data_IF_198015202891
#
_entry.id   IF_198015202891
#
_cell.length_a   1.000
_cell.length_b   1.000
_cell.length_c   1.000
_cell.angle_alpha   90.00
_cell.angle_beta   90.00
_cell.angle_gamma   90.00
#
_symmetry.space_group_name_H-M   'P 1'
#
loop_
_entity.id
_entity.type
_entity.pdbx_description
1 polymer ?
#
# COMPACT_ATOMS: atom_id res chain seq x y z
N UNK A 1 -55.61 -19.05 8.77
CA UNK A 1 -54.44 -19.56 9.27
C UNK A 1 -53.65 -18.78 8.56
N UNK A 2 -52.76 -18.00 9.28
CA UNK A 2 -51.67 -17.15 7.88
C UNK A 2 -50.48 -18.13 8.07
N UNK A 3 -49.51 -18.17 6.96
CA UNK A 3 -48.33 -18.85 7.17
C UNK A 3 -47.23 -17.94 6.20
N UNK A 4 -46.69 -16.47 6.52
CA UNK A 4 -45.70 -16.25 5.75
C UNK A 4 -44.57 -16.94 5.57
N UNK A 5 -44.26 -17.66 4.42
CA UNK A 5 -42.60 -17.86 4.58
C UNK A 5 -41.96 -16.84 3.75
N UNK A 6 -40.90 -16.42 5.03
CA UNK A 6 -39.91 -15.68 4.35
C UNK A 6 -39.20 -16.24 3.64
N UNK A 7 -39.13 -15.79 2.25
CA UNK A 7 -38.09 -16.03 1.76
C UNK A 7 -36.56 -15.53 1.54
N UNK A 8 -35.95 -16.56 1.57
CA UNK A 8 -34.22 -16.58 2.20
C UNK A 8 -33.77 -15.73 0.66
N UNK A 9 -33.66 -14.56 1.39
CA UNK A 9 -32.90 -13.58 0.22
C UNK A 9 -31.57 -13.79 -0.30
N UNK A 10 -31.19 -14.45 -1.52
CA UNK A 10 -29.65 -14.47 -1.18
C UNK A 10 -28.82 -13.98 -1.18
N UNK A 11 -28.04 -13.91 -0.08
CA UNK A 11 -27.28 -12.73 -0.06
C UNK A 11 -26.28 -12.31 -0.81
N UNK A 12 -26.07 -11.14 -1.27
CA UNK A 12 -25.24 -10.92 -2.57
C UNK A 12 -23.97 -11.16 -2.06
N UNK A 13 -23.29 -11.83 -3.33
CA UNK A 13 -22.05 -12.28 -2.72
C UNK A 13 -21.14 -11.21 -2.90
N UNK A 14 -20.05 -11.39 -2.17
CA UNK A 14 -18.58 -10.73 -1.78
C UNK A 14 -18.37 -10.39 -2.48
N UNK A 15 -18.03 -8.59 -3.43
CA UNK A 15 -17.59 -7.95 -4.44
C UNK A 15 -16.24 -8.63 -4.42
N UNK A 16 -15.88 -8.95 -5.58
CA UNK A 16 -14.12 -8.98 -5.82
C UNK A 16 -13.74 -7.88 -5.51
N UNK A 17 -12.34 -7.53 -5.30
CA UNK A 17 -11.63 -6.78 -4.81
C UNK A 17 -10.49 -6.44 -5.83
N UNK A 18 -10.66 -5.10 -6.23
CA UNK A 18 -10.12 -4.27 -7.01
C UNK A 18 -9.03 -3.57 -6.40
N UNK A 19 -8.01 -3.53 -6.97
CA UNK A 19 -6.68 -3.27 -6.62
C UNK A 19 -5.43 -2.32 -7.20
N UNK A 20 -5.01 -1.04 -7.57
CA UNK A 20 -3.80 -0.71 -8.09
C UNK A 20 -2.93 -0.04 -7.20
N UNK A 21 -1.48 -0.02 -8.30
CA UNK A 21 -0.72 0.53 -7.35
C UNK A 21 0.39 0.86 -8.30
N UNK A 22 0.84 2.42 -8.53
CA UNK A 22 1.66 2.87 -9.53
C UNK A 22 3.14 3.25 -8.40
N UNK A 23 3.83 3.48 -9.24
CA UNK A 23 5.15 4.19 -9.05
C UNK A 23 5.65 4.50 -9.74
N UNK A 24 5.96 6.16 -9.51
CA UNK A 24 6.54 7.27 -10.70
C UNK A 24 8.22 7.15 -9.83
N UNK A 25 9.21 7.43 -10.48
CA UNK A 25 10.20 7.60 -10.34
C UNK A 25 10.62 9.20 -11.07
N UNK A 26 11.47 10.10 -10.88
CA UNK A 26 11.79 11.36 -11.23
C UNK A 26 13.25 11.76 -10.88
N UNK A 27 14.12 11.39 -11.82
CA UNK A 27 15.08 11.66 -11.78
C UNK A 27 15.56 13.57 -11.73
N UNK A 28 16.47 13.53 -10.57
CA UNK A 28 17.12 14.82 -10.27
C UNK A 28 18.17 15.56 -11.40
N UNK A 29 18.58 14.78 -12.13
CA UNK A 29 19.54 14.45 -13.15
C UNK A 29 18.77 14.04 -14.86
N UNK A 30 19.92 14.74 -15.60
CA UNK A 30 19.04 14.60 -16.77
C UNK A 30 19.74 13.23 -17.67
N UNK A 31 20.56 12.43 -16.99
CA UNK A 31 21.40 11.69 -17.81
C UNK A 31 20.66 10.24 -17.59
N UNK A 32 19.03 10.49 -17.10
CA UNK A 32 18.76 9.08 -17.23
C UNK A 32 16.62 9.63 -16.67
N UNK A 33 16.15 9.42 -18.27
CA UNK A 33 14.69 9.01 -17.87
C UNK A 33 13.71 8.93 -16.65
N UNK A 34 12.85 9.74 -16.72
CA UNK A 34 11.80 9.52 -15.18
C UNK A 34 10.87 7.84 -15.66
N UNK A 35 10.57 7.30 -14.98
CA UNK A 35 9.83 6.16 -15.83
C UNK A 35 8.49 5.78 -14.60
N UNK A 36 7.49 5.14 -15.12
CA UNK A 36 6.68 4.81 -14.11
C UNK A 36 6.56 3.31 -14.33
N UNK A 37 5.53 2.78 -13.43
CA UNK A 37 5.57 1.46 -13.37
C UNK A 37 3.89 0.96 -12.75
N UNK A 38 3.04 0.33 -13.54
CA UNK A 38 1.59 0.19 -12.83
C UNK A 38 1.71 -1.41 -12.50
N UNK A 39 0.54 -1.43 -11.44
CA UNK A 39 0.17 -2.85 -11.15
C UNK A 39 -1.22 -2.67 -10.63
N UNK A 40 -2.16 -3.66 -11.75
CA UNK A 40 -3.60 -4.32 -11.22
C UNK A 40 -3.77 -5.19 -10.08
N UNK A 41 -4.74 -5.54 -9.91
CA UNK A 41 -5.34 -6.37 -9.11
C UNK A 41 -4.82 -7.70 -9.62
N UNK A 42 -4.81 -8.14 -11.03
CA UNK A 42 -4.24 -9.45 -11.60
C UNK A 42 -2.92 -9.67 -10.99
N UNK A 43 -2.19 -8.62 -10.92
CA UNK A 43 -0.42 -8.69 -10.80
C UNK A 43 0.00 -8.34 -9.27
N UNK A 44 -1.23 -7.98 -8.59
CA UNK A 44 -0.74 -7.52 -6.57
C UNK A 44 -1.24 -8.39 -5.81
N UNK A 45 -0.61 -8.82 -5.26
CA UNK A 45 -1.30 -9.91 -4.12
C UNK A 45 -1.52 -8.73 -2.83
N UNK A 46 -2.54 -8.31 -2.07
CA UNK A 46 -3.07 -7.50 -1.19
C UNK A 46 -3.41 -8.51 -0.03
N UNK A 47 -3.65 -7.81 1.00
CA UNK A 47 -3.88 -8.27 2.10
C UNK A 47 -3.76 -7.05 3.00
N UNK A 48 -5.16 -7.42 4.27
CA UNK A 48 -6.11 -6.71 4.92
C UNK A 48 -5.84 -6.63 6.34
N UNK A 49 -5.31 -7.07 7.60
CA UNK A 49 -5.46 -8.09 8.35
C UNK A 49 -6.00 -7.26 9.40
N UNK A 50 -6.66 -6.95 10.32
CA UNK A 50 -6.99 -6.55 11.43
C UNK A 50 -6.42 -7.25 12.53
N UNK A 51 -5.46 -6.87 13.26
CA UNK A 51 -5.04 -7.49 14.88
C UNK A 51 -5.53 -6.68 15.62
N UNK A 52 -5.61 -7.38 16.77
CA UNK A 52 -5.67 -6.73 18.38
C UNK A 52 -5.30 -4.94 18.62
N UNK A 53 -4.05 -4.67 17.92
CA UNK A 53 -3.32 -3.39 18.30
C UNK A 53 -3.47 -2.80 16.89
N UNK A 54 -3.20 -3.20 15.87
CA UNK A 54 -3.29 -2.75 14.37
C UNK A 54 -3.96 -2.94 13.23
N UNK A 55 -4.39 -2.10 12.00
CA UNK A 55 -4.60 -2.78 11.07
C UNK A 55 -3.84 -2.26 9.93
N UNK A 56 -3.05 -3.32 9.49
CA UNK A 56 -2.19 -3.63 8.43
C UNK A 56 -2.67 -3.62 6.62
N UNK A 57 -2.24 -2.92 6.08
CA UNK A 57 -2.57 -3.37 4.63
C UNK A 57 -1.02 -3.74 4.07
N UNK A 58 -0.89 -4.35 3.44
CA UNK A 58 -0.07 -4.71 2.24
C UNK A 58 0.00 -4.97 0.80
N UNK A 59 0.56 -4.78 -0.04
CA UNK A 59 0.73 -4.30 -1.50
C UNK A 59 1.74 -4.64 -1.93
N UNK A 60 1.89 -6.06 -2.47
CA UNK A 60 2.89 -6.90 -3.16
C UNK A 60 3.32 -7.08 -4.92
N UNK A 61 3.84 -6.66 -5.54
CA UNK A 61 3.86 -6.99 -7.03
C UNK A 61 3.88 -8.49 -7.02
N UNK A 62 3.47 -9.39 -7.62
CA UNK A 62 3.43 -11.07 -7.51
C UNK A 62 4.81 -11.40 -8.71
N UNK A 63 4.86 -10.75 -9.34
CA UNK A 63 6.48 -10.33 -10.48
C UNK A 63 6.77 -9.52 -10.19
N UNK A 64 6.38 -8.72 -9.69
CA UNK A 64 6.95 -7.01 -10.20
C UNK A 64 8.22 -6.72 -8.67
N UNK A 65 8.71 -5.50 -9.10
CA UNK A 65 9.18 -5.50 -8.23
C UNK A 65 8.81 -4.21 -7.04
N UNK A 66 8.32 -3.89 -6.65
CA UNK A 66 7.69 -2.69 -6.21
C UNK A 66 6.37 -3.59 -4.67
N UNK A 67 7.03 -3.26 -3.55
CA UNK A 67 5.75 -4.01 -2.44
C UNK A 67 6.06 -2.86 -1.63
N UNK A 68 4.54 -2.64 -0.86
CA UNK A 68 3.75 -1.52 0.47
C UNK A 68 3.46 -1.61 0.89
N UNK A 69 3.54 -1.48 2.37
CA UNK A 69 2.96 -1.76 3.51
C UNK A 69 2.64 -0.32 4.34
N UNK A 70 1.42 -0.65 4.79
CA UNK A 70 1.30 0.08 5.67
C UNK A 70 0.71 0.08 7.22
N UNK A 71 0.95 0.18 8.83
CA UNK A 71 0.73 -0.24 9.74
C UNK A 71 -0.32 0.80 10.63
N UNK A 72 -0.86 0.81 10.65
CA UNK A 72 -2.31 1.67 11.10
C UNK A 72 -2.81 1.30 12.80
N UNK A 73 -1.82 1.92 13.99
CA UNK A 73 -2.51 1.16 15.47
C UNK A 73 -3.71 1.44 15.66
N UNK A 74 -4.62 0.61 16.57
CA UNK A 74 -6.00 0.55 16.76
C UNK A 74 -6.26 1.56 17.42
N UNK A 75 -5.42 2.09 18.11
CA UNK A 75 -5.80 3.42 19.21
C UNK A 75 -5.91 4.50 17.94
N UNK A 76 -5.57 4.70 17.10
CA UNK A 76 -5.72 5.99 15.90
C UNK A 76 -6.59 5.80 15.02
N UNK A 77 -7.27 4.43 14.76
CA UNK A 77 -8.27 4.12 14.03
C UNK A 77 -9.93 4.47 14.37
N UNK A 78 -10.60 5.50 13.47
CA UNK A 78 -11.56 5.69 13.87
C UNK A 78 -12.71 4.51 14.47
N UNK A 79 -13.49 4.79 14.51
CA UNK A 79 -14.83 3.70 14.73
C UNK A 79 -15.10 2.98 13.47
N UNK A 80 -15.11 3.64 12.98
CA UNK A 80 -15.39 2.85 11.13
C UNK A 80 -13.89 3.07 10.31
N UNK A 81 -13.38 2.75 10.50
CA UNK A 81 -11.75 2.78 9.91
C UNK A 81 -11.96 4.03 8.79
N UNK A 82 -13.11 5.00 8.72
CA UNK A 82 -12.58 5.91 7.55
C UNK A 82 -12.07 6.98 8.09
N UNK A 83 -11.23 7.36 7.51
CA UNK A 83 -10.60 8.52 7.85
C UNK A 83 -9.21 8.85 6.98
N UNK A 84 -8.83 10.29 6.75
CA UNK A 84 -7.23 10.18 6.34
C UNK A 84 -5.87 10.22 7.22
N UNK A 85 -5.53 9.17 7.36
CA UNK A 85 -3.98 9.09 8.04
C UNK A 85 -3.01 9.33 8.21
N UNK A 86 -2.29 10.18 8.09
CA UNK A 86 -0.69 10.57 8.02
C UNK A 86 0.38 9.61 7.86
N UNK A 87 1.18 9.58 6.85
CA UNK A 87 2.19 8.61 6.95
C UNK A 87 3.28 9.41 8.29
N UNK A 88 3.71 8.63 9.23
CA UNK A 88 4.77 8.94 9.75
C UNK A 88 6.60 9.14 9.01
N UNK A 89 7.14 9.92 9.57
CA UNK A 89 8.50 11.01 8.69
C UNK A 89 9.08 10.79 9.71
N UNK A 90 10.58 10.81 9.94
CA UNK A 90 11.57 10.82 10.86
C UNK A 90 11.20 12.14 11.41
N UNK A 91 10.74 13.35 11.04
CA UNK A 91 10.53 14.63 11.63
C UNK A 91 9.37 14.80 12.03
N UNK A 92 8.17 13.65 12.31
CA UNK A 92 6.84 14.01 12.20
C UNK A 92 6.60 12.72 12.54
N UNK A 93 7.12 11.89 14.26
CA UNK A 93 6.54 11.36 14.76
C UNK A 93 5.32 10.63 15.39
N UNK A 94 4.78 11.91 15.63
CA UNK A 94 3.15 11.78 16.18
C UNK A 94 2.39 11.15 14.76
N UNK A 95 2.27 11.30 13.45
CA UNK A 95 1.74 10.55 12.59
C UNK A 95 1.70 9.00 12.70
N UNK A 96 0.43 8.92 12.36
CA UNK A 96 -0.16 7.61 12.89
C UNK A 96 0.36 6.28 12.40
N UNK A 97 0.84 6.63 11.09
CA UNK A 97 0.75 5.57 10.04
C UNK A 97 2.32 4.87 10.06
N UNK A 98 2.68 3.85 10.42
CA UNK A 98 3.96 3.64 9.63
C UNK A 98 3.78 2.63 8.80
N UNK A 99 4.89 3.51 7.61
CA UNK A 99 5.23 2.65 5.95
C UNK A 99 5.95 2.44 5.93
N UNK A 100 6.35 1.35 5.19
CA UNK A 100 7.61 0.53 4.66
C UNK A 100 7.03 0.14 3.30
N UNK A 101 8.07 0.78 2.33
CA UNK A 101 8.36 0.43 0.77
C UNK A 101 9.45 -0.51 0.27
N UNK A 102 9.33 -1.22 -0.15
CA UNK A 102 10.65 -2.14 -0.75
C UNK A 102 10.32 -2.26 -2.50
N UNK A 103 11.67 -2.07 -2.69
CA UNK A 103 12.60 -2.25 -4.14
C UNK A 103 13.30 -3.56 -4.11
N UNK A 104 12.56 -4.47 -5.11
CA UNK A 104 13.26 -5.90 -5.39
C UNK A 104 14.38 -5.62 -6.33
N UNK A 105 15.61 -6.15 -6.54
CA UNK A 105 16.55 -5.70 -7.58
C UNK A 105 16.12 -7.27 -7.96
N UNK A 106 16.11 -8.52 -7.12
CA UNK A 106 16.12 -9.80 -7.67
C UNK A 106 15.16 -10.22 -6.40
N UNK A 107 14.25 -10.97 -7.15
CA UNK A 107 13.11 -12.38 -6.54
C UNK A 107 13.59 -13.52 -6.47
N UNK A 108 14.90 -13.55 -7.40
CA UNK A 108 15.08 -15.28 -7.10
C UNK A 108 15.08 -15.77 -6.05
N UNK A 109 14.69 -16.89 -6.49
CA UNK A 109 14.87 -17.93 -4.94
C UNK A 109 16.13 -18.30 -4.75
N UNK A 110 16.19 -18.09 -3.22
CA UNK A 110 17.85 -18.25 -2.37
C UNK A 110 18.38 -17.13 -2.58
N UNK A 111 18.09 -16.22 -3.41
CA UNK A 111 18.91 -14.63 -3.45
C UNK A 111 17.62 -13.41 -3.84
N UNK A 112 17.18 -12.97 -2.51
CA UNK A 112 16.70 -11.34 -2.17
C UNK A 112 17.40 -10.26 -2.13
N UNK A 113 17.39 -9.53 -2.94
CA UNK A 113 18.34 -8.70 -2.85
C UNK A 113 17.21 -7.74 -3.65
N UNK A 114 17.33 -6.42 -2.28
CA UNK A 114 15.58 -5.49 -2.09
C UNK A 114 16.67 -3.83 -1.76
N UNK A 115 16.41 -3.26 -2.23
CA UNK A 115 16.44 -1.94 -1.37
C UNK A 115 15.00 -1.26 -0.43
N UNK A 116 15.33 -0.75 0.89
CA UNK A 116 13.68 -1.34 1.50
C UNK A 116 13.42 0.69 2.42
N UNK A 117 12.92 1.18 2.20
CA UNK A 117 12.25 2.65 2.60
C UNK A 117 11.50 2.70 3.49
N UNK A 118 11.67 3.75 4.65
CA UNK A 118 10.65 4.04 5.91
C UNK A 118 10.68 5.02 5.77
N UNK A 119 9.26 5.26 6.37
CA UNK A 119 9.05 6.79 7.12
C UNK A 119 9.22 7.79 5.86
N UNK A 120 8.04 7.21 4.95
CA UNK A 120 7.31 7.96 3.60
C UNK A 120 7.16 9.40 3.90
N UNK A 121 6.70 10.55 3.48
CA UNK A 121 5.86 11.15 3.30
C UNK A 121 4.46 11.11 2.47
N UNK A 122 3.23 11.02 2.91
CA UNK A 122 2.08 11.08 2.54
C UNK A 122 0.97 10.73 3.27
N UNK A 123 -0.02 9.76 2.76
CA UNK A 123 -1.12 9.41 3.78
C UNK A 123 -1.96 8.50 2.87
N UNK A 124 -2.45 7.64 3.93
CA UNK A 124 -3.47 6.77 3.45
C UNK A 124 -4.92 7.26 3.89
N UNK A 125 -5.56 7.12 2.86
CA UNK A 125 -7.29 7.37 3.32
C UNK A 125 -8.21 6.38 2.90
N UNK A 126 -8.90 6.11 3.94
CA UNK A 126 -9.69 5.15 4.25
C UNK A 126 -11.36 5.56 3.61
N UNK A 127 -12.02 5.65 2.61
CA UNK A 127 -12.88 6.38 2.37
C UNK A 127 -14.27 5.18 2.61
N UNK A 128 -14.01 4.00 3.15
CA UNK A 128 -15.67 3.09 3.01
C UNK A 128 -14.77 2.01 4.04
N UNK A 129 -15.84 1.60 4.99
CA UNK A 129 -15.81 0.15 5.69
C UNK A 129 -17.03 -0.86 5.54
N UNK A 130 -17.50 -1.42 4.73
CA UNK A 130 -18.30 -2.54 5.11
C UNK A 130 -18.59 -3.44 6.02
N UNK A 131 -18.94 -3.30 7.02
CA UNK A 131 -18.95 -3.83 8.56
C UNK A 131 -19.25 -5.63 8.56
N UNK A 132 -20.49 -5.20 7.63
CA UNK A 132 -20.93 -6.80 7.20
C UNK A 132 -20.22 -7.70 6.65
N UNK A 133 -19.91 -6.86 5.62
CA UNK A 133 -18.72 -7.79 4.47
C UNK A 133 -17.40 -8.16 4.66
N UNK A 134 -17.04 -6.85 5.93
CA UNK A 134 -15.81 -6.67 6.42
C UNK A 134 -14.87 -6.19 5.34
N UNK A 135 -15.47 -5.00 4.27
CA UNK A 135 -14.53 -4.57 3.14
C UNK A 135 -13.89 -3.62 3.47
N UNK A 136 -13.01 -3.20 2.66
CA UNK A 136 -12.60 -1.68 2.99
C UNK A 136 -12.35 -1.34 1.86
N UNK A 137 -12.46 -0.13 1.41
CA UNK A 137 -12.30 0.62 0.06
C UNK A 137 -11.45 1.90 0.78
N UNK A 138 -10.30 2.66 -0.26
CA UNK A 138 -9.36 3.48 -0.20
C UNK A 138 -8.38 3.77 -0.95
N UNK A 139 -7.51 4.93 -0.67
CA UNK A 139 -6.25 5.22 -1.49
C UNK A 139 -5.15 5.45 -0.74
N UNK A 140 -4.09 5.85 -1.10
CA UNK A 140 -2.97 6.12 -0.84
C UNK A 140 -1.55 7.02 -1.81
N UNK A 141 -0.87 7.87 -1.44
CA UNK A 141 0.45 8.61 -1.59
C UNK A 141 1.11 8.39 -0.64
N UNK A 142 2.35 7.70 -0.97
CA UNK A 142 3.76 7.86 -0.48
C UNK A 142 4.91 8.11 -1.22
N UNK A 143 5.44 9.31 -0.54
CA UNK A 143 6.55 10.25 -1.48
C UNK A 143 7.99 9.98 -0.63
N UNK A 144 8.70 9.70 -1.46
CA UNK A 144 10.57 9.80 -0.87
C UNK A 144 11.21 10.71 -1.55
N UNK A 145 11.83 11.70 -1.18
CA UNK A 145 12.60 12.46 -1.36
C UNK A 145 13.58 12.66 -1.51
N UNK A 146 14.34 12.70 -3.29
CA UNK A 146 16.24 13.05 -2.84
C UNK A 146 16.53 11.66 -2.19
N UNK A 147 16.01 10.19 -2.78
CA UNK A 147 16.72 8.71 -2.26
C UNK A 147 17.57 8.67 -3.02
N UNK A 148 18.43 7.51 -2.85
CA UNK A 148 19.30 7.31 -3.96
C UNK A 148 18.40 6.11 -4.89
N UNK A 149 18.22 6.18 -6.20
CA UNK A 149 17.93 5.19 -6.96
C UNK A 149 17.45 3.77 -6.57
N UNK A 150 16.57 2.88 -6.37
CA UNK A 150 16.56 1.73 -5.90
C UNK A 150 17.08 0.77 -7.10
N UNK A 151 16.50 1.21 -8.54
CA UNK A 151 17.17 0.38 -9.53
C UNK A 151 18.77 0.34 -9.70
N UNK A 152 19.29 1.54 -8.92
CA UNK A 152 20.36 1.50 -9.60
C UNK A 152 21.80 0.60 -8.77
N UNK A 153 22.45 -0.60 -9.02
CA UNK A 153 23.52 -1.40 -8.73
C UNK A 153 24.47 -0.50 -7.86
N UNK A 154 25.02 0.97 -7.97
CA UNK A 154 25.85 1.24 -7.21
C UNK A 154 25.40 2.35 -5.93
N UNK A 155 24.49 1.66 -5.38
CA UNK A 155 23.31 2.23 -4.32
C UNK A 155 23.95 2.38 -2.81
N UNK A 156 25.13 2.11 -3.00
CA UNK A 156 25.99 2.03 -1.44
C UNK A 156 27.01 2.76 -1.45
N UNK A 157 27.23 3.73 -2.85
CA UNK A 157 28.78 4.61 -3.08
C UNK A 157 28.30 6.15 -2.96
N UNK A 158 28.83 6.89 -2.65
CA UNK A 158 28.69 8.21 -2.45
C UNK A 158 28.00 9.22 -3.72
N UNK A 159 28.46 8.15 -5.00
CA UNK A 159 27.64 8.76 -5.97
C UNK A 159 26.59 7.73 -6.53
N UNK A 160 25.51 7.46 -6.10
CA UNK A 160 24.36 7.11 -6.26
C UNK A 160 23.34 7.84 -7.04
N UNK A 161 23.06 7.31 -8.01
CA UNK A 161 21.65 8.02 -8.54
C UNK A 161 20.83 8.54 -7.57
N UNK A 162 20.41 9.95 -7.85
CA UNK A 162 19.38 10.62 -6.67
C UNK A 162 18.04 10.71 -7.56
N UNK A 163 17.27 10.29 -7.16
CA UNK A 163 15.38 10.72 -7.86
C UNK A 163 14.80 10.83 -6.48
N UNK A 164 13.64 11.22 -6.85
CA UNK A 164 12.13 11.36 -6.14
C UNK A 164 11.71 9.98 -6.56
N UNK A 165 10.57 9.11 -5.51
CA UNK A 165 9.91 8.40 -5.85
C UNK A 165 8.23 8.59 -5.59
N UNK A 166 7.24 8.18 -6.02
CA UNK A 166 6.41 8.34 -5.92
C UNK A 166 5.38 7.16 -5.94
N UNK A 167 4.53 6.55 -4.60
CA UNK A 167 3.90 5.64 -4.62
C UNK A 167 2.43 6.13 -4.29
N UNK A 168 1.64 5.61 -5.64
CA UNK A 168 0.26 5.21 -5.15
C UNK A 168 -0.90 4.29 -5.65
N UNK A 169 -1.93 4.17 -5.21
CA UNK A 169 -2.66 3.48 -5.29
C UNK A 169 -4.33 3.68 -4.85
N UNK A 170 -5.02 2.53 -5.02
CA UNK A 170 -6.48 2.48 -4.62
C UNK A 170 -6.71 0.98 -4.02
N UNK A 171 -8.00 1.08 -3.09
CA UNK A 171 -8.65 -0.32 -3.43
C UNK A 171 -9.82 -0.30 -3.19
N UNK A 172 -10.69 -1.33 -3.38
CA UNK A 172 -12.09 -1.39 -2.95
C UNK A 172 -12.43 -3.15 -2.78
N UNK A 173 -13.07 -3.36 -1.79
CA UNK A 173 -13.53 -4.64 -1.52
C UNK A 173 -12.96 -5.20 -0.92
N UNK A 174 -11.92 -4.62 -0.22
CA UNK A 174 -10.66 -5.62 0.07
C UNK A 174 -10.52 -6.28 1.44
N UNK A 175 -10.91 -7.04 1.31
CA UNK A 175 -11.42 -7.88 2.71
C UNK A 175 -10.49 -8.20 3.95
N UNK A 176 -10.67 -7.73 5.03
CA UNK A 176 -10.26 -7.74 6.30
C UNK A 176 -10.52 -9.15 6.79
N UNK A 177 -9.01 -9.59 7.29
CA UNK A 177 -9.28 -10.55 7.66
C UNK A 177 -8.52 -10.62 9.13
#
# INVERSE_FOLDING_TARGET
MSSCQKEDDPQPGVPEAEVEMQRATTYLSTSRFNNEQGYSQKTLQSTATLATDKLQLDFDAIEGKDAISFTVPRSSLTTAFVGVYELRTLASHAAPVASVYTFFRSRAAGSINSTTYRNMRGQLTITGYDAQRQLLAGSYQAQLENVADPADDNGASGDALRCNVEITGSFTNLKVQ
#
